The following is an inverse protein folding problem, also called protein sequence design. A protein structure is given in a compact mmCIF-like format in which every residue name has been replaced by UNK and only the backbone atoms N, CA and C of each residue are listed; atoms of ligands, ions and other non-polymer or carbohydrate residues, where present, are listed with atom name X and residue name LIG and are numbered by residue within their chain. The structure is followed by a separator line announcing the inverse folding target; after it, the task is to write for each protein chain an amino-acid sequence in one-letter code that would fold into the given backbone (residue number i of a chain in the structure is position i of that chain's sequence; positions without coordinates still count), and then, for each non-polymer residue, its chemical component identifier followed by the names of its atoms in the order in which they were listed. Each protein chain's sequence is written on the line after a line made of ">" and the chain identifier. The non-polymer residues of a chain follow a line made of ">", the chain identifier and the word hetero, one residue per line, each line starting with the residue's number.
data_IF_100421603199
#
_entry.id   IF_100421603199
#
_cell.length_a   1.000
_cell.length_b   1.000
_cell.length_c   1.000
_cell.angle_alpha   90.00
_cell.angle_beta   90.00
_cell.angle_gamma   90.00
#
_symmetry.space_group_name_H-M   'P 1'
#
loop_
_entity.id
_entity.type
_entity.pdbx_description
1 polymer ?
#
# COMPACT_ATOMS: atom_id res chain seq x y z
N UNK A 1 22.27 -14.82 -13.85
CA UNK A 1 21.18 -14.39 -13.69
C UNK A 1 20.34 -15.19 -13.96
N UNK A 2 19.02 -15.70 -13.95
CA UNK A 2 17.79 -16.52 -14.52
C UNK A 2 17.40 -15.94 -15.25
N UNK A 3 17.34 -15.85 -16.91
CA UNK A 3 16.55 -16.16 -17.94
C UNK A 3 15.91 -17.03 -18.50
N UNK A 4 14.48 -16.21 -18.86
CA UNK A 4 13.28 -17.51 -19.57
C UNK A 4 13.16 -16.96 -20.95
N UNK A 5 13.21 -17.15 -22.15
CA UNK A 5 13.15 -16.83 -23.19
C UNK A 5 14.04 -15.39 -23.77
N UNK A 6 14.61 -15.10 -22.65
CA UNK A 6 15.44 -13.61 -23.14
C UNK A 6 14.70 -12.67 -21.80
N UNK A 7 13.70 -12.93 -20.70
CA UNK A 7 13.00 -12.54 -20.44
C UNK A 7 13.87 -12.39 -19.11
N UNK A 8 14.52 -11.66 -18.44
CA UNK A 8 15.00 -11.52 -16.76
C UNK A 8 14.05 -12.15 -16.02
N UNK A 9 14.10 -13.28 -15.49
CA UNK A 9 13.48 -13.96 -14.14
C UNK A 9 13.39 -13.56 -12.53
N UNK A 10 14.72 -12.85 -12.54
CA UNK A 10 15.28 -12.10 -11.27
C UNK A 10 15.02 -10.99 -11.27
N UNK A 11 13.96 -10.52 -10.26
CA UNK A 11 13.80 -8.82 -10.65
C UNK A 11 13.94 -8.39 -8.90
N UNK A 12 14.51 -7.40 -8.79
CA UNK A 12 14.31 -6.58 -7.11
C UNK A 12 13.19 -5.89 -7.09
N UNK A 13 12.22 -7.02 -6.34
CA UNK A 13 10.95 -6.47 -5.27
C UNK A 13 11.17 -5.50 -4.49
N UNK A 14 9.90 -4.58 -4.37
CA UNK A 14 10.05 -3.68 -2.67
C UNK A 14 10.42 -4.31 -1.90
N UNK A 15 9.76 -5.70 -1.23
CA UNK A 15 9.90 -6.63 -0.66
C UNK A 15 11.48 -6.98 -0.36
N UNK A 16 11.98 -7.59 -1.13
CA UNK A 16 13.11 -7.93 -1.89
C UNK A 16 14.03 -6.99 -1.16
N UNK A 17 14.20 -5.86 -1.49
CA UNK A 17 14.94 -4.65 -0.91
C UNK A 17 14.74 -4.34 0.13
N UNK A 18 13.33 -4.01 0.98
CA UNK A 18 13.37 -4.04 2.15
C UNK A 18 14.19 -5.03 2.98
N UNK A 19 13.59 -6.29 3.04
CA UNK A 19 14.58 -7.33 3.81
C UNK A 19 16.31 -7.30 3.65
N UNK A 20 16.61 -6.82 2.05
CA UNK A 20 18.49 -7.03 2.37
C UNK A 20 18.70 -5.65 2.97
N UNK A 21 18.28 -4.92 3.02
CA UNK A 21 18.29 -3.75 3.89
C UNK A 21 18.20 -3.79 5.30
N UNK A 22 17.58 -4.53 5.30
CA UNK A 22 17.35 -4.67 7.06
C UNK A 22 18.28 -5.62 7.46
N UNK A 23 18.91 -6.68 6.67
CA UNK A 23 19.60 -7.70 6.88
C UNK A 23 21.49 -6.88 6.76
N UNK A 24 21.11 -5.52 6.35
CA UNK A 24 22.89 -4.78 6.76
C UNK A 24 23.38 -4.55 8.35
N UNK A 25 21.73 -4.41 9.04
CA UNK A 25 21.85 -3.68 10.25
C UNK A 25 21.58 -4.88 11.27
N UNK A 26 22.30 -5.74 11.85
CA UNK A 26 22.59 -6.66 13.16
C UNK A 26 21.76 -6.27 14.04
N UNK A 27 21.49 -4.77 14.86
CA UNK A 27 20.20 -4.76 15.45
C UNK A 27 19.22 -4.13 15.16
N UNK A 28 18.60 -4.97 13.53
CA UNK A 28 17.14 -4.23 13.43
C UNK A 28 16.23 -5.35 14.11
N UNK A 29 14.90 -4.47 14.15
CA UNK A 29 13.79 -5.59 15.01
C UNK A 29 13.29 -6.37 13.93
N UNK A 30 13.21 -5.64 12.76
CA UNK A 30 12.17 -5.84 11.48
C UNK A 30 10.61 -5.02 11.46
N UNK A 31 10.74 -4.04 12.83
CA UNK A 31 9.23 -3.33 12.82
C UNK A 31 9.54 -2.48 11.57
N UNK A 32 10.70 -1.96 11.24
CA UNK A 32 10.11 -0.66 10.12
C UNK A 32 9.73 -1.90 8.61
N UNK A 33 10.87 -3.17 8.71
CA UNK A 33 10.17 -4.03 7.33
C UNK A 33 8.91 -4.26 7.44
N UNK A 34 7.81 -4.76 8.75
CA UNK A 34 6.59 -5.34 8.95
C UNK A 34 5.89 -3.56 8.15
N UNK A 35 6.38 -2.36 8.92
CA UNK A 35 5.27 -1.57 8.48
C UNK A 35 5.57 -0.79 6.94
N UNK A 36 6.36 -1.45 6.31
CA UNK A 36 7.11 -1.27 5.07
C UNK A 36 6.25 -2.33 4.32
N UNK A 37 5.84 -3.47 4.87
CA UNK A 37 4.76 -4.63 4.13
C UNK A 37 3.62 -4.02 4.20
N UNK A 38 3.15 -3.92 5.36
CA UNK A 38 1.63 -3.00 5.54
C UNK A 38 1.53 -1.59 4.70
N UNK A 39 2.50 -1.31 4.45
CA UNK A 39 2.24 0.40 3.77
C UNK A 39 2.12 0.07 1.73
N UNK A 40 2.96 -0.91 1.50
CA UNK A 40 2.51 -1.54 0.27
C UNK A 40 1.56 -2.31 0.47
N UNK A 41 0.78 -2.79 0.87
CA UNK A 41 -0.02 -3.45 0.94
C UNK A 41 -1.68 -2.94 0.69
N UNK A 42 -1.29 -1.55 1.98
CA UNK A 42 -2.36 -0.75 1.76
C UNK A 42 -2.68 -0.04 0.62
N UNK A 43 -1.26 0.22 -0.12
CA UNK A 43 -1.26 0.99 -1.32
C UNK A 43 -1.80 0.18 -2.51
N UNK A 44 -1.54 -1.18 -3.05
CA UNK A 44 -2.04 -2.21 -3.42
C UNK A 44 -3.36 -2.08 -3.49
N UNK A 45 -4.68 -2.13 -2.44
CA UNK A 45 -5.65 -2.27 -2.24
C UNK A 45 -5.94 -1.22 -3.04
N UNK A 46 -5.36 0.28 -2.34
CA UNK A 46 -6.34 1.19 -3.00
C UNK A 46 -6.43 1.35 -4.63
N UNK A 47 -4.96 1.29 -5.38
CA UNK A 47 -4.80 1.14 -6.43
C UNK A 47 -5.62 0.16 -6.94
N UNK A 48 -5.89 -0.97 -6.64
CA UNK A 48 -6.91 -1.69 -6.58
C UNK A 48 -8.67 -1.31 -6.89
N UNK A 49 -8.76 -0.17 -6.03
CA UNK A 49 -10.16 0.31 -5.07
C UNK A 49 -10.04 1.58 -6.62
N UNK A 50 -9.41 2.42 -6.86
CA UNK A 50 -9.20 3.37 -7.52
C UNK A 50 -9.55 2.69 -9.12
N UNK A 51 -8.80 1.86 -9.27
CA UNK A 51 -8.86 1.01 -10.81
C UNK A 51 -10.56 0.87 -11.02
N UNK A 52 -11.36 -0.02 -10.25
CA UNK A 52 -12.70 -0.17 -10.06
C UNK A 52 -13.76 0.86 -9.47
N UNK A 53 -13.45 1.81 -8.97
CA UNK A 53 -14.22 2.93 -8.83
C UNK A 53 -15.75 3.11 -9.25
N UNK A 54 -15.15 3.57 -10.67
CA UNK A 54 -16.54 3.60 -11.32
C UNK A 54 -17.51 2.41 -11.49
N UNK A 55 -16.95 1.14 -11.24
CA UNK A 55 -18.19 0.30 -11.24
C UNK A 55 -18.66 -0.23 -9.60
N UNK A 56 -17.96 0.63 -8.68
CA UNK A 56 -18.18 0.22 -7.34
C UNK A 56 -18.82 1.54 -6.49
N UNK A 57 -18.84 2.65 -7.69
CA UNK A 57 -19.91 3.43 -7.36
C UNK A 57 -18.97 4.76 -5.81
N UNK A 58 -17.86 4.81 -6.28
CA UNK A 58 -16.43 4.83 -5.10
C UNK A 58 -16.52 6.63 -5.60
N UNK A 59 -16.71 7.43 -6.66
CA UNK A 59 -16.17 8.71 -6.66
C UNK A 59 -17.91 9.54 -6.25
N UNK A 60 -18.67 9.06 -5.60
CA UNK A 60 -19.47 10.23 -5.00
C UNK A 60 -18.87 10.67 -3.66
N UNK A 61 -19.44 11.80 -3.17
CA UNK A 61 -19.33 12.67 -1.61
C UNK A 61 -19.94 11.49 -1.33
N UNK A 62 -19.79 11.44 0.39
CA UNK A 62 -20.17 10.63 1.66
C UNK A 62 -20.63 11.94 2.45
N UNK A 63 -21.22 12.93 2.34
CA UNK A 63 -22.17 14.17 2.63
C UNK A 63 -21.02 14.53 3.94
N UNK A 64 -20.00 14.46 4.29
CA UNK A 64 -19.58 14.69 5.20
C UNK A 64 -18.00 15.29 5.18
N UNK A 65 -17.71 16.90 5.63
CA UNK A 65 -16.64 17.65 5.55
C UNK A 65 -15.61 17.41 6.67
N UNK A 66 -14.67 17.51 6.07
CA UNK A 66 -13.17 17.14 7.20
C UNK A 66 -12.95 18.20 8.12
N UNK A 67 -11.96 18.22 8.82
CA UNK A 67 -11.38 19.30 10.08
C UNK A 67 -11.06 20.57 9.18
N UNK A 68 -10.81 20.20 7.67
CA UNK A 68 -10.06 21.64 6.89
C UNK A 68 -11.03 22.57 6.34
N UNK A 69 -12.34 21.63 6.38
CA UNK A 69 -13.59 21.97 5.46
C UNK A 69 -13.64 21.51 4.10
N UNK A 70 -13.36 20.60 3.75
CA UNK A 70 -13.21 20.11 2.64
C UNK A 70 -14.18 18.76 2.40
N UNK A 71 -14.92 18.99 1.47
CA UNK A 71 -16.08 18.06 1.22
C UNK A 71 -15.45 16.10 0.57
N UNK A 72 -15.68 15.50 1.23
CA UNK A 72 -15.25 13.75 1.34
C UNK A 72 -15.48 13.15 0.81
N UNK A 73 -14.74 12.35 -0.07
CA UNK A 73 -15.38 11.47 -1.04
C UNK A 73 -15.16 10.03 -0.34
N UNK A 74 -16.32 9.15 -1.29
CA UNK A 74 -16.17 7.79 -0.81
C UNK A 74 -14.47 7.13 -0.85
N UNK A 75 -13.70 7.18 -1.47
CA UNK A 75 -12.57 6.70 -1.68
C UNK A 75 -11.72 7.17 -1.14
N UNK A 76 -11.56 8.47 -0.41
CA UNK A 76 -10.79 8.76 0.64
C UNK A 76 -10.94 8.36 2.16
N UNK A 77 -12.33 8.05 2.60
CA UNK A 77 -12.68 7.29 3.54
C UNK A 77 -12.24 5.43 3.42
N UNK A 78 -12.45 4.73 2.40
CA UNK A 78 -11.96 3.76 2.20
C UNK A 78 -10.33 3.82 2.05
N UNK A 79 -9.74 4.64 1.31
CA UNK A 79 -8.07 4.61 1.30
C UNK A 79 -7.52 4.72 2.78
N UNK A 80 -8.30 6.08 3.83
CA UNK A 80 -7.86 5.47 5.04
C UNK A 80 -8.37 4.37 5.63
N UNK A 81 -9.22 3.79 5.66
CA UNK A 81 -9.62 2.59 6.53
C UNK A 81 -8.65 1.48 6.08
N UNK A 82 -8.10 1.16 5.10
CA UNK A 82 -7.52 0.50 4.41
C UNK A 82 -5.95 0.61 5.08
N UNK A 83 -5.07 2.02 5.01
CA UNK A 83 -4.21 2.45 5.60
C UNK A 83 -3.90 2.18 6.67
N UNK A 84 -4.91 2.86 8.37
CA UNK A 84 -5.06 2.28 9.44
C UNK A 84 -4.80 1.20 10.19
N UNK A 85 -6.42 0.42 9.14
CA UNK A 85 -5.90 -0.90 9.51
C UNK A 85 -5.03 -1.79 9.15
N UNK A 86 -4.28 -1.57 7.93
CA UNK A 86 -3.25 -2.48 7.64
C UNK A 86 -1.79 -1.95 8.55
N UNK A 87 -1.67 -0.33 8.85
CA UNK A 87 -0.76 0.01 9.51
C UNK A 87 -0.84 -0.15 10.86
N UNK A 88 -2.14 -0.69 11.93
CA UNK A 88 -2.54 -1.20 12.89
C UNK A 88 -2.24 -2.65 13.21
N UNK A 89 -1.92 -3.77 11.88
CA UNK A 89 -2.43 -4.70 11.63
C UNK A 89 -1.11 -5.22 11.77
N UNK A 90 0.12 -4.21 11.36
CA UNK A 90 1.71 -4.61 11.42
C UNK A 90 2.56 -4.95 11.92
#
# INVERSE_FOLDING_TARGET
>A
MSTFEGISTDYMTLTRFIIQEQSKFPSATGELTQLMNGLQTATKAVSSAVRKAGFMSLYGLTGTSNVQGEDVKKLDVLANELFVNMLISS
#
